data_IF_202327836817
#
_entry.id   IF_202327836817
#
_cell.length_a   1.000
_cell.length_b   1.000
_cell.length_c   1.000
_cell.angle_alpha   90.00
_cell.angle_beta   90.00
_cell.angle_gamma   90.00
#
_symmetry.space_group_name_H-M   'P 1'
#
loop_
_entity.id
_entity.type
_entity.pdbx_description
1 polymer ?
#
# COMPACT_ATOMS: atom_id res chain seq x y z
N UNK A 1 1.35 -16.03 -9.44
CA UNK A 1 2.05 -14.70 -9.53
C UNK A 1 1.47 -14.12 -7.95
N UNK A 2 2.78 -13.76 -7.22
CA UNK A 2 2.50 -12.96 -6.19
C UNK A 2 2.61 -11.58 -6.50
N UNK A 3 1.30 -10.66 -6.56
CA UNK A 3 1.12 -9.62 -6.90
C UNK A 3 0.74 -8.57 -5.94
N UNK A 4 0.90 -7.74 -5.79
CA UNK A 4 0.73 -7.17 -4.54
C UNK A 4 0.12 -5.49 -5.42
N UNK A 5 -1.75 -4.82 -5.21
CA UNK A 5 -1.51 -3.78 -5.22
C UNK A 5 -1.98 -2.92 -4.48
N UNK A 6 -0.99 -1.66 -4.54
CA UNK A 6 -1.39 -0.62 -3.52
C UNK A 6 -2.11 0.45 -4.44
N UNK A 7 -3.28 1.11 -3.25
CA UNK A 7 -4.34 2.10 -3.32
C UNK A 7 -4.12 2.89 -2.29
N UNK A 8 -3.35 4.35 -3.00
CA UNK A 8 -2.78 5.29 -2.22
C UNK A 8 -3.41 6.52 -2.06
N UNK A 9 -3.69 7.28 -1.12
CA UNK A 9 -3.83 8.70 -1.08
C UNK A 9 -2.47 9.41 -1.68
N UNK A 10 -2.67 10.52 -2.20
CA UNK A 10 -1.24 11.31 -2.90
C UNK A 10 -0.38 11.61 -1.61
N UNK A 11 -1.04 12.74 -0.70
CA UNK A 11 -0.45 12.62 0.88
C UNK A 11 0.58 11.58 1.16
N UNK A 12 0.89 10.13 0.64
CA UNK A 12 1.41 8.88 1.24
C UNK A 12 2.33 8.51 0.35
N UNK A 13 2.83 9.37 -0.67
CA UNK A 13 3.46 8.93 -2.49
C UNK A 13 4.88 9.10 -1.60
N UNK A 14 5.24 10.06 -1.34
CA UNK A 14 6.55 9.82 -0.72
C UNK A 14 6.84 8.81 -0.15
N UNK A 15 5.97 8.36 1.01
CA UNK A 15 6.41 7.46 1.34
C UNK A 15 6.30 5.89 1.28
N UNK A 16 5.24 5.99 0.20
CA UNK A 16 5.66 4.73 -0.95
C UNK A 16 6.57 4.35 -1.52
N UNK A 17 6.89 5.48 -2.50
CA UNK A 17 8.16 5.74 -2.63
C UNK A 17 9.18 5.26 -2.30
N UNK A 18 9.46 5.34 -0.79
CA UNK A 18 10.88 4.77 0.19
C UNK A 18 10.57 3.63 0.58
N UNK A 19 9.17 2.88 0.62
CA UNK A 19 8.75 1.85 0.96
C UNK A 19 9.82 0.74 -0.11
N UNK A 20 8.78 1.26 -1.30
CA UNK A 20 8.61 0.37 -2.85
C UNK A 20 10.42 0.29 -3.28
N UNK A 21 11.14 1.52 -3.07
CA UNK A 21 12.16 1.31 -3.24
C UNK A 21 13.77 0.99 -2.54
N UNK A 22 13.41 0.99 -1.59
CA UNK A 22 14.33 -0.43 -0.31
C UNK A 22 13.87 -1.77 -0.43
N UNK A 23 13.11 -2.11 -1.39
CA UNK A 23 12.48 -3.73 -1.22
C UNK A 23 13.32 -4.28 -2.62
N UNK A 24 14.05 -4.73 -1.84
CA UNK A 24 15.48 -5.25 -3.03
C UNK A 24 14.43 -7.12 -4.04
N UNK A 25 13.58 -7.28 -3.64
CA UNK A 25 12.52 -8.38 -3.60
C UNK A 25 11.81 -7.87 -4.68
N UNK A 26 11.40 -6.97 -4.94
CA UNK A 26 10.49 -6.45 -6.10
C UNK A 26 11.41 -6.48 -7.63
N UNK A 27 10.45 -7.18 -8.18
CA UNK A 27 10.92 -7.29 -9.61
C UNK A 27 10.30 -6.54 -10.89
N UNK A 28 9.20 -5.85 -10.42
CA UNK A 28 8.66 -5.07 -11.32
C UNK A 28 7.46 -3.84 -10.61
N UNK A 29 7.51 -3.09 -10.52
CA UNK A 29 7.28 -1.99 -10.15
C UNK A 29 5.92 -1.43 -11.07
N UNK A 30 4.88 -1.55 -10.99
CA UNK A 30 3.74 -0.63 -11.80
C UNK A 30 3.26 0.08 -11.23
N UNK A 31 2.59 1.15 -12.22
CA UNK A 31 2.59 2.83 -11.65
C UNK A 31 1.41 2.79 -12.42
N UNK A 32 0.18 2.92 -12.26
CA UNK A 32 -1.14 3.13 -13.04
C UNK A 32 -1.01 4.40 -12.91
N UNK A 33 -1.11 4.80 -14.28
CA UNK A 33 -0.94 6.59 -14.52
C UNK A 33 -2.18 7.39 -14.67
N UNK A 34 -3.04 7.76 -13.90
CA UNK A 34 -4.47 8.22 -13.93
C UNK A 34 -4.10 10.17 -13.68
N UNK A 35 -3.10 10.46 -14.25
CA UNK A 35 -2.79 11.98 -14.01
C UNK A 35 -2.35 12.24 -12.35
N UNK A 36 -2.26 11.11 -12.04
CA UNK A 36 -1.91 12.30 -10.07
C UNK A 36 -0.58 11.04 -9.64
N UNK A 37 0.80 10.96 -10.62
CA UNK A 37 1.20 9.82 -10.41
C UNK A 37 3.09 10.24 -10.88
N UNK A 38 2.91 11.40 -11.40
CA UNK A 38 3.86 12.21 -11.48
C UNK A 38 5.52 11.92 -10.89
N UNK A 39 4.61 13.15 -10.13
CA UNK A 39 5.31 13.03 -8.55
C UNK A 39 6.47 11.62 -8.29
N UNK A 40 5.47 10.12 -8.12
CA UNK A 40 5.35 9.00 -7.60
C UNK A 40 6.42 8.33 -8.36
N UNK A 41 6.63 8.96 -9.73
CA UNK A 41 7.58 8.27 -11.20
C UNK A 41 8.62 8.86 -11.00
N UNK A 42 8.64 10.21 -10.50
CA UNK A 42 10.29 10.79 -10.55
C UNK A 42 11.13 10.75 -8.97
N UNK A 43 10.00 10.64 -7.65
CA UNK A 43 11.02 10.34 -6.45
C UNK A 43 11.34 8.95 -7.02
N UNK A 44 11.08 7.48 -7.35
CA UNK A 44 11.14 6.29 -7.52
C UNK A 44 12.11 6.48 -8.41
N UNK A 45 12.76 6.84 -9.40
CA UNK A 45 13.52 6.96 -10.28
C UNK A 45 14.85 7.58 -10.20
N UNK A 46 14.50 9.31 -8.96
CA UNK A 46 15.66 9.56 -8.17
C UNK A 46 16.07 8.90 -7.06
N UNK A 47 15.27 7.77 -6.50
CA UNK A 47 15.82 6.78 -5.46
C UNK A 47 16.58 5.62 -6.57
N UNK A 48 16.92 5.54 -7.66
CA UNK A 48 17.52 4.43 -8.78
C UNK A 48 15.91 3.37 -9.34
N UNK A 49 14.92 3.49 -9.02
CA UNK A 49 14.08 2.23 -9.55
C UNK A 49 13.50 3.13 -10.35
N UNK A 50 12.98 1.82 -11.68
CA UNK A 50 12.37 2.44 -12.64
C UNK A 50 11.52 2.08 -12.65
N UNK A 51 9.99 2.76 -12.24
CA UNK A 51 8.47 1.89 -12.57
C UNK A 51 8.41 1.86 -14.26
N UNK A 52 7.40 1.15 -14.17
CA UNK A 52 6.85 0.64 -15.44
C UNK A 52 5.33 1.19 -15.44
N UNK A 53 5.57 2.83 -16.05
CA UNK A 53 3.91 2.92 -16.28
C UNK A 53 2.93 2.48 -17.21
N UNK A 54 2.21 2.22 -16.65
CA UNK A 54 0.84 1.62 -17.18
C UNK A 54 -0.73 2.66 -17.26
N UNK A 55 -1.55 3.15 -17.99
CA UNK A 55 -2.98 3.45 -17.88
C UNK A 55 -3.52 2.68 -17.52
N UNK A 56 -4.45 2.90 -17.08
CA UNK A 56 -5.73 1.74 -16.73
C UNK A 56 -6.41 1.09 -17.52
N UNK A 57 -6.78 1.46 -18.76
CA UNK A 57 -7.17 0.44 -19.92
C UNK A 57 -5.60 -0.34 -21.05
N UNK A 58 -4.80 -0.27 -20.49
CA UNK A 58 -3.27 -0.48 -20.71
C UNK A 58 -2.84 -1.84 -19.66
N UNK A 59 -3.77 -2.09 -18.75
CA UNK A 59 -3.54 -2.98 -17.18
C UNK A 59 -3.63 -4.59 -17.89
N UNK A 60 -2.54 -4.98 -18.66
CA UNK A 60 -2.83 -6.29 -19.41
C UNK A 60 -3.70 -7.66 -18.49
N UNK A 61 -4.57 -8.08 -19.48
CA UNK A 61 -5.19 -9.02 -18.68
C UNK A 61 -4.53 -10.55 -18.23
N UNK A 62 -4.03 -10.86 -17.14
CA UNK A 62 -3.02 -11.76 -16.69
C UNK A 62 -1.87 -11.08 -16.41
N UNK A 63 -1.50 -9.84 -15.72
CA UNK A 63 -0.09 -9.59 -15.05
C UNK A 63 0.55 -10.86 -14.58
N UNK A 64 -0.39 -11.35 -14.43
CA UNK A 64 0.26 -13.30 -13.71
C UNK A 64 0.84 -14.22 -14.03
N UNK A 65 1.98 -13.96 -15.08
CA UNK A 65 2.75 -14.83 -15.53
C UNK A 65 4.38 -14.37 -15.18
N UNK A 66 4.43 -13.76 -13.88
CA UNK A 66 6.05 -13.81 -13.44
C UNK A 66 5.83 -14.68 -11.83
N UNK A 67 6.90 -15.02 -11.24
CA UNK A 67 7.09 -16.12 -10.23
C UNK A 67 7.73 -15.19 -9.09
N UNK A 68 8.15 -14.12 -9.68
CA UNK A 68 8.64 -13.12 -8.46
C UNK A 68 7.37 -12.29 -8.13
N UNK A 69 8.24 -11.52 -7.41
CA UNK A 69 6.59 -10.63 -6.44
C UNK A 69 7.17 -9.08 -7.08
N UNK A 70 5.80 -8.60 -7.35
CA UNK A 70 5.36 -7.64 -8.06
C UNK A 70 4.74 -6.92 -7.56
N UNK A 71 4.75 -5.18 -7.49
CA UNK A 71 3.97 -4.44 -6.89
C UNK A 71 2.76 -3.37 -8.09
N UNK A 72 1.67 -3.24 -8.00
CA UNK A 72 1.08 -2.26 -8.98
C UNK A 72 0.62 -1.40 -8.03
N UNK A 73 0.42 -0.04 -8.33
CA UNK A 73 0.71 1.53 -7.13
C UNK A 73 -0.48 1.81 -8.22
N UNK A 74 -1.83 2.45 -7.73
CA UNK A 74 -2.40 3.43 -8.26
C UNK A 74 -2.53 4.37 -6.90
N UNK A 75 -2.72 6.33 -7.33
CA UNK A 75 -2.90 7.07 -6.61
C UNK A 75 -4.61 7.24 -6.83
N UNK A 76 -4.54 7.53 -5.58
CA UNK A 76 -5.92 8.52 -5.68
C UNK A 76 -5.87 10.08 -4.78
N UNK A 77 -6.34 11.15 -5.72
CA UNK A 77 -6.38 12.45 -5.16
C UNK A 77 -7.92 12.60 -4.28
N UNK A 78 -7.75 12.76 -2.94
CA UNK A 78 -9.23 12.46 -1.99
C UNK A 78 -9.20 14.57 -2.25
N UNK A 79 -9.10 15.23 -3.19
CA UNK A 79 -9.34 16.69 -3.26
C UNK A 79 -9.99 16.51 -3.99
N UNK A 80 -9.80 15.56 -5.26
CA UNK A 80 -11.03 15.47 -6.28
C UNK A 80 -12.22 15.26 -6.22
N UNK A 81 -12.47 14.31 -4.96
CA UNK A 81 -13.72 13.73 -4.70
C UNK A 81 -14.81 15.15 -3.69
N UNK A 82 -15.77 14.91 -4.87
CA UNK A 82 -17.34 15.73 -3.89
C UNK A 82 -17.77 15.71 -2.87
N UNK A 83 -17.46 14.67 -2.02
CA UNK A 83 -18.15 14.17 -0.62
C UNK A 83 -17.22 13.00 -0.36
N UNK A 84 -17.32 12.28 0.90
CA UNK A 84 -16.57 10.99 1.08
C UNK A 84 -17.42 9.88 1.10
N UNK A 85 -18.78 9.87 0.31
CA UNK A 85 -19.67 8.85 -0.50
C UNK A 85 -18.52 8.41 -1.39
N UNK A 86 -18.55 9.65 -2.31
CA UNK A 86 -17.63 9.68 -3.96
C UNK A 86 -16.49 9.19 -3.64
N UNK A 87 -15.64 9.64 -3.16
CA UNK A 87 -14.36 9.23 -2.34
C UNK A 87 -14.18 7.54 -2.08
N UNK A 88 -15.54 6.84 -1.35
CA UNK A 88 -15.73 5.64 -1.03
C UNK A 88 -15.98 4.68 -2.26
N UNK A 89 -17.22 5.09 -2.93
CA UNK A 89 -17.49 4.71 -4.12
C UNK A 89 -15.96 4.42 -5.28
N UNK A 90 -15.50 5.41 -5.27
CA UNK A 90 -14.17 5.29 -6.92
C UNK A 90 -13.15 4.55 -5.97
N UNK A 91 -12.81 4.38 -4.32
CA UNK A 91 -12.13 3.37 -3.84
C UNK A 91 -12.67 1.89 -3.72
N UNK A 92 -13.57 1.48 -3.59
CA UNK A 92 -14.18 0.58 -3.90
C UNK A 92 -14.66 0.18 -5.15
N UNK A 93 -14.91 0.65 -6.48
CA UNK A 93 -14.20 0.58 -7.72
C UNK A 93 -13.06 0.31 -8.09
N UNK A 94 -11.89 1.19 -7.39
CA UNK A 94 -10.87 0.42 -7.87
C UNK A 94 -10.18 -0.90 -6.75
N UNK A 95 -10.95 -1.28 -5.51
CA UNK A 95 -10.82 -2.66 -5.04
C UNK A 95 -11.18 -3.75 -5.67
N UNK A 96 -12.39 -3.20 -6.40
CA UNK A 96 -13.35 -4.62 -7.13
C UNK A 96 -12.15 -4.56 -8.50
N UNK A 97 -11.43 -3.42 -9.32
CA UNK A 97 -10.93 -3.79 -10.40
C UNK A 97 -9.14 -4.47 -10.18
N UNK A 98 -8.40 -4.21 -9.09
CA UNK A 98 -7.42 -4.54 -8.72
C UNK A 98 -7.36 -5.94 -8.09
N UNK A 99 -8.60 -6.13 -7.06
CA UNK A 99 -8.41 -6.88 -6.15
C UNK A 99 -8.68 -8.70 -7.14
N UNK A 100 -9.34 -8.57 -8.03
CA UNK A 100 -9.39 -10.24 -8.60
C UNK A 100 -7.85 -9.97 -9.92
N UNK A 101 -7.35 -9.33 -10.04
CA UNK A 101 -5.84 -9.46 -10.48
C UNK A 101 -4.49 -9.94 -9.66
N UNK A 102 -4.50 -8.91 -8.63
CA UNK A 102 -4.16 -9.39 -7.14
C UNK A 102 -3.50 -10.85 -6.54
N UNK A 103 -2.54 -10.86 -5.77
CA UNK A 103 -3.11 -11.79 -4.20
C UNK A 103 -3.41 -10.62 -3.05
N UNK A 104 -3.42 -9.69 -2.93
CA UNK A 104 -3.68 -8.86 -1.67
C UNK A 104 -4.00 -7.28 -2.09
N UNK A 105 -4.64 -6.38 -1.64
CA UNK A 105 -4.77 -4.72 -2.04
C UNK A 105 -4.08 -4.22 -0.89
N UNK A 106 -3.45 -3.71 -0.53
CA UNK A 106 -3.08 -2.63 0.38
C UNK A 106 -2.96 -0.93 0.18
N UNK A 107 -4.20 -0.80 1.03
CA UNK A 107 -4.58 0.26 1.05
C UNK A 107 -3.89 1.71 2.33
N UNK A 108 -3.46 2.63 1.77
CA UNK A 108 -2.87 3.67 2.50
C UNK A 108 -3.92 5.01 2.34
N UNK A 109 -4.47 5.28 3.40
CA UNK A 109 -5.78 5.73 3.51
C UNK A 109 -5.98 6.50 4.59
N UNK A 110 -6.16 7.82 5.17
CA UNK A 110 -6.35 8.27 6.43
C UNK A 110 -7.96 8.18 6.69
N UNK A 111 -8.52 8.63 5.68
CA UNK A 111 -9.96 9.26 5.81
C UNK A 111 -11.11 7.65 5.08
N UNK A 112 -10.77 6.77 4.37
CA UNK A 112 -11.04 5.47 3.93
C UNK A 112 -11.80 4.52 4.49
N UNK A 113 -10.50 4.32 5.14
CA UNK A 113 -10.33 2.99 5.68
C UNK A 113 -11.37 2.76 6.92
N UNK A 114 -11.89 3.89 7.71
CA UNK A 114 -12.97 3.63 8.58
C UNK A 114 -14.55 3.78 7.52
N UNK A 115 -14.57 4.53 6.69
CA UNK A 115 -15.48 4.34 5.93
C UNK A 115 -16.25 2.80 5.23
N UNK A 116 -15.18 2.67 4.94
CA UNK A 116 -15.14 1.00 4.27
C UNK A 116 -15.71 -0.08 5.65
N UNK A 117 -15.13 0.24 6.79
CA UNK A 117 -15.74 -0.16 7.78
C UNK A 117 -17.12 -0.43 8.06
N UNK A 118 -17.47 0.59 8.20
CA UNK A 118 -18.85 1.24 8.95
C UNK A 118 -20.08 0.37 8.09
N UNK A 119 -19.88 0.71 6.75
CA UNK A 119 -21.17 0.05 5.85
C UNK A 119 -20.89 -1.15 5.53
N UNK A 120 -20.05 -1.77 6.06
CA UNK A 120 -20.25 -3.69 5.24
C UNK A 120 -19.73 -4.20 4.28
N UNK A 121 -18.92 -3.41 3.52
CA UNK A 121 -18.31 -3.78 2.03
C UNK A 121 -17.34 -4.73 2.30
N UNK A 122 -18.39 -6.13 2.08
CA UNK A 122 -17.60 -7.75 2.58
C UNK A 122 -16.92 -8.17 1.56
N UNK A 123 -15.21 -7.53 1.51
CA UNK A 123 -14.21 -8.67 0.80
C UNK A 123 -13.91 -9.55 1.49
N UNK A 124 -14.23 -10.58 2.23
CA UNK A 124 -14.10 -11.57 3.19
C UNK A 124 -14.49 -13.04 2.57
N UNK A 125 -14.66 -12.93 1.44
CA UNK A 125 -15.54 -13.91 0.75
C UNK A 125 -14.43 -13.52 -0.62
N UNK A 126 -13.12 -12.55 -1.14
CA UNK A 126 -12.87 -12.87 -2.33
C UNK A 126 -11.63 -13.35 -2.21
N UNK A 127 -10.68 -13.74 -3.38
CA UNK A 127 -9.98 -14.40 -3.64
C UNK A 127 -8.57 -13.48 -3.18
N UNK A 128 -8.46 -12.63 -2.75
CA UNK A 128 -6.97 -11.67 -2.29
C UNK A 128 -7.49 -11.29 -1.04
N UNK A 129 -6.43 -10.63 -0.56
CA UNK A 129 -6.07 -10.32 0.91
C UNK A 129 -6.72 -8.73 0.97
N UNK A 130 -7.43 -7.91 1.49
CA UNK A 130 -7.87 -6.44 1.81
C UNK A 130 -6.93 -6.38 2.73
N UNK A 131 -5.69 -5.79 2.86
CA UNK A 131 -5.20 -5.08 4.07
C UNK A 131 -5.30 -3.26 4.28
N UNK A 132 -6.21 -2.81 4.82
CA UNK A 132 -6.51 -1.47 5.04
C UNK A 132 -5.64 -0.90 6.65
N UNK A 133 -4.40 0.27 6.40
CA UNK A 133 -4.25 0.99 7.08
C UNK A 133 -5.39 1.85 7.74
N UNK A 134 -5.51 0.97 9.27
CA UNK A 134 -6.13 1.79 10.03
C UNK A 134 -5.29 2.54 11.18
N UNK A 135 -5.33 3.76 11.51
CA UNK A 135 -5.02 4.44 12.79
C UNK A 135 -5.15 3.63 13.69
N UNK A 136 -6.13 3.14 14.25
CA UNK A 136 -6.47 3.10 15.64
C UNK A 136 -6.10 1.65 15.38
N UNK A 137 -5.20 0.88 15.35
CA UNK A 137 -5.01 -0.74 15.38
C UNK A 137 -4.42 -1.18 17.06
N UNK A 138 -5.27 -0.62 17.66
CA UNK A 138 -4.79 -1.28 18.94
C UNK A 138 -4.85 -2.58 19.33
N UNK A 139 -5.56 -3.72 17.85
CA UNK A 139 -5.09 -4.98 17.94
C UNK A 139 -4.16 -5.51 17.31
N UNK A 140 -2.85 -4.88 16.46
CA UNK A 140 -1.59 -5.41 16.09
C UNK A 140 -0.57 -4.86 17.20
N UNK A 141 -0.80 -4.55 18.37
CA UNK A 141 0.05 -4.09 19.74
C UNK A 141 0.95 -4.79 19.69
N UNK A 142 1.14 -6.21 19.65
CA UNK A 142 1.78 -7.67 19.60
C UNK A 142 3.08 -7.21 18.91
N UNK A 143 2.65 -7.38 17.84
CA UNK A 143 3.87 -7.49 16.41
C UNK A 143 4.45 -6.02 16.26
N UNK A 144 3.43 -4.53 15.96
CA UNK A 144 4.15 -3.82 15.86
C UNK A 144 5.19 -3.43 16.86
N UNK A 145 4.92 -3.69 18.20
CA UNK A 145 5.48 -3.51 19.17
C UNK A 145 7.03 -4.17 19.36
N UNK A 146 6.88 -5.32 18.97
CA UNK A 146 7.78 -6.25 18.96
C UNK A 146 8.75 -5.54 17.60
N UNK A 147 8.35 -5.67 16.57
CA UNK A 147 9.19 -4.83 15.52
C UNK A 147 9.81 -2.93 16.10
N UNK A 148 8.63 -2.26 16.59
CA UNK A 148 9.35 -1.26 16.69
C UNK A 148 10.52 -1.05 18.07
N UNK A 149 10.26 -1.99 19.02
CA UNK A 149 10.97 -1.23 20.00
C UNK A 149 12.66 -2.73 19.89
N UNK A 150 12.71 -3.26 18.42
CA UNK A 150 14.20 -3.77 17.92
C UNK A 150 14.40 -2.02 17.13
N UNK A 151 13.61 -1.62 16.38
CA UNK A 151 13.74 -0.67 15.53
C UNK A 151 14.63 1.11 16.78
N UNK A 152 13.76 0.75 17.82
CA UNK A 152 14.05 1.79 18.35
C UNK A 152 15.25 1.98 19.40
N UNK A 153 15.83 0.56 19.65
CA UNK A 153 16.95 0.44 20.26
C UNK A 153 17.85 0.56 19.75
N UNK A 154 18.46 1.58 18.47
CA UNK A 154 18.88 1.69 17.71
C UNK A 154 19.99 3.12 17.36
N UNK A 155 18.78 4.23 18.15
CA UNK A 155 18.76 5.41 17.67
C UNK A 155 18.66 6.22 19.19
N UNK A 156 19.38 6.92 19.88
CA UNK A 156 19.37 7.60 20.86
C UNK A 156 19.62 9.18 20.30
N UNK A 157 19.27 9.86 19.70
CA UNK A 157 19.41 11.32 20.49
C UNK A 157 17.99 12.09 19.96
N UNK A 158 18.02 13.29 21.08
CA UNK A 158 16.76 14.46 20.97
C UNK A 158 17.58 15.50 20.43
N UNK A 159 16.47 16.21 20.03
CA UNK A 159 15.42 17.22 20.22
C UNK A 159 15.08 18.01 19.21
N UNK A 160 14.44 17.94 18.34
CA UNK A 160 14.02 19.07 17.00
C UNK A 160 12.67 18.05 16.65
N UNK A 161 12.18 16.89 17.05
CA UNK A 161 11.33 15.66 16.93
C UNK A 161 10.38 15.46 17.35
N UNK A 162 8.94 16.14 16.83
CA UNK A 162 7.59 15.96 17.38
C UNK A 162 7.00 15.86 15.11
N UNK A 163 7.16 16.45 15.06
CA UNK A 163 6.41 16.65 13.36
C UNK A 163 6.88 15.75 12.61
N UNK A 164 8.51 15.31 12.51
CA UNK A 164 9.31 14.41 12.05
C UNK A 164 9.19 12.87 12.75
N UNK A 165 9.35 12.65 14.31
CA UNK A 165 9.15 11.47 15.09
C UNK A 165 7.40 10.70 14.72
N UNK A 166 6.14 12.31 14.46
CA UNK A 166 4.64 11.23 13.99
C UNK A 166 4.82 10.99 12.75
N UNK A 167 5.61 11.56 11.83
CA UNK A 167 5.96 10.91 10.26
C UNK A 167 6.70 9.60 10.12
N UNK A 168 7.91 9.98 11.10
CA UNK A 168 8.35 8.27 10.98
C UNK A 168 7.82 6.93 11.45
N UNK A 169 6.80 7.54 12.97
CA UNK A 169 6.09 6.30 13.35
C UNK A 169 4.93 6.02 12.52
N UNK A 170 4.10 6.74 11.34
CA UNK A 170 3.66 6.42 10.37
C UNK A 170 4.25 5.59 9.46
N UNK A 171 5.52 5.95 8.60
CA UNK A 171 5.89 5.14 7.77
C UNK A 171 6.29 3.87 7.88
N UNK A 172 6.95 3.51 9.71
CA UNK A 172 7.18 1.91 10.12
C UNK A 172 5.81 1.95 10.17
N UNK A 173 4.76 2.06 10.63
CA UNK A 173 3.11 1.34 10.65
C UNK A 173 3.03 1.10 8.97
N UNK A 174 3.27 1.38 8.22
CA UNK A 174 3.05 1.73 6.61
C UNK A 174 4.27 0.37 6.07
N UNK A 175 5.07 0.76 6.74
CA UNK A 175 6.47 -0.59 6.55
C UNK A 175 5.95 -1.72 6.79
N UNK A 176 5.31 -2.24 8.67
CA UNK A 176 4.75 -2.70 8.74
C UNK A 176 3.73 -3.85 7.93
N UNK A 177 2.67 -3.09 7.59
CA UNK A 177 1.33 -3.25 7.13
C UNK A 177 2.11 -3.90 5.52
N UNK A 178 2.91 -3.46 4.59
CA UNK A 178 3.28 -3.32 3.49
C UNK A 178 3.91 -5.20 3.46
N UNK A 179 4.71 -5.22 5.26
CA UNK A 179 5.64 -6.13 5.15
C UNK A 179 4.54 -7.39 5.33
N UNK A 180 4.14 -7.34 6.25
CA UNK A 180 3.11 -8.42 6.43
C UNK A 180 2.28 -8.80 5.35
N UNK A 181 1.51 -7.79 4.59
CA UNK A 181 0.96 -8.69 3.46
C UNK A 181 1.89 -8.90 2.12
N UNK A 182 2.83 -8.77 2.16
CA UNK A 182 3.63 -9.35 1.01
C UNK A 182 3.83 -10.43 1.72
N UNK A 183 4.59 -10.75 3.35
CA UNK A 183 4.88 -12.21 3.45
C UNK A 183 3.03 -12.69 3.48
N UNK A 184 2.56 -12.63 3.96
CA UNK A 184 1.14 -13.71 3.10
C UNK A 184 1.04 -13.61 1.95
N UNK A 185 1.28 -12.89 0.94
CA UNK A 185 1.21 -13.27 -0.75
C UNK A 185 2.38 -14.05 -0.94
N UNK A 186 3.60 -14.20 -0.57
CA UNK A 186 4.57 -14.77 -0.71
C UNK A 186 4.28 -16.04 -0.01
N UNK A 187 3.88 -16.38 1.35
CA UNK A 187 4.26 -17.76 1.51
C UNK A 187 3.17 -18.80 1.12
N UNK A 188 3.19 -19.86 0.77
CA UNK A 188 2.38 -20.79 -0.02
C UNK A 188 1.76 -21.26 1.27
N UNK A 189 -0.17 -21.28 0.77
CA UNK A 189 -0.96 -21.41 1.46
C UNK A 189 -0.81 -23.52 1.75
N UNK A 190 -0.03 -23.84 2.21
CA UNK A 190 0.05 -25.58 2.84
C UNK A 190 -1.58 -25.70 3.16
N UNK A 191 -2.02 -26.37 1.90
CA UNK A 191 -3.56 -26.57 1.97
C UNK A 191 -2.68 -27.98 2.62
N UNK A 192 -3.45 -28.33 3.71
CA UNK A 192 -3.53 -29.94 4.74
C UNK A 192 -4.76 -29.82 4.21
#
# INVERSE_FOLDING_TARGET
MPLMSIIGCMEYEKEIARILAEDKTIEHIIVVDDSSSSELVSDLEHMGVKPKVLYPETIPPGLKKSKSFNVLVTLQDDTVYKSPQHLKNETCEKIKFYGPVSNGVLMYSTSCGKLLQEEGVDFHNSKFILELLSEDDTNNSAYLKEKLDECLAGSARKREKQNEAKSLDMEEKHRVCYNRLKDMILTPKTNS
#
